data_IF_295354558980
#
_entry.id   IF_295354558980
#
_cell.length_a   1.000
_cell.length_b   1.000
_cell.length_c   1.000
_cell.angle_alpha   90.00
_cell.angle_beta   90.00
_cell.angle_gamma   90.00
#
_symmetry.space_group_name_H-M   'P 1'
#
loop_
_entity.id
_entity.type
_entity.pdbx_description
1 polymer ?
#
# COMPACT_ATOMS: atom_id res chain seq x y z
N UNK A 1 6.16 -34.62 -10.37
CA UNK A 1 5.45 -33.51 -9.00
C UNK A 1 6.87 -32.45 -8.46
N UNK A 2 8.03 -32.89 -8.50
CA UNK A 2 9.07 -32.27 -7.85
C UNK A 2 9.23 -31.23 -8.79
N UNK A 3 9.65 -31.25 -10.08
CA UNK A 3 9.59 -30.46 -11.31
C UNK A 3 8.11 -29.00 -11.54
N UNK A 4 7.42 -29.61 -11.01
CA UNK A 4 6.39 -28.54 -11.19
C UNK A 4 6.65 -27.88 -9.70
N UNK A 5 6.77 -28.41 -8.81
CA UNK A 5 6.63 -27.85 -7.50
C UNK A 5 8.06 -26.57 -7.71
N UNK A 6 9.46 -27.23 -8.05
CA UNK A 6 10.51 -25.85 -7.85
C UNK A 6 10.33 -24.89 -9.23
N UNK A 7 9.04 -25.63 -10.43
CA UNK A 7 9.09 -24.18 -11.79
C UNK A 7 8.29 -23.47 -10.62
N UNK A 8 7.66 -23.82 -9.55
CA UNK A 8 6.51 -22.96 -9.19
C UNK A 8 7.31 -21.95 -8.35
N UNK A 9 7.93 -22.42 -7.71
CA UNK A 9 8.95 -21.41 -6.59
C UNK A 9 9.50 -20.56 -7.22
N UNK A 10 10.20 -21.31 -8.35
CA UNK A 10 11.23 -20.20 -9.31
C UNK A 10 10.52 -18.98 -9.99
N UNK A 11 8.86 -19.28 -10.44
CA UNK A 11 8.30 -18.42 -10.82
C UNK A 11 7.51 -17.71 -10.00
N UNK A 12 7.53 -18.29 -7.99
CA UNK A 12 7.24 -17.20 -7.44
C UNK A 12 8.03 -16.36 -6.98
N UNK A 13 9.19 -16.88 -6.94
CA UNK A 13 10.69 -15.84 -6.24
C UNK A 13 10.65 -14.41 -7.75
N UNK A 14 10.87 -15.16 -9.16
CA UNK A 14 11.03 -14.17 -10.36
C UNK A 14 9.73 -12.65 -10.13
N UNK A 15 8.43 -13.58 -10.09
CA UNK A 15 7.25 -12.73 -9.75
C UNK A 15 7.40 -11.41 -8.82
N UNK A 16 7.89 -12.12 -7.57
CA UNK A 16 8.35 -11.41 -6.02
C UNK A 16 9.35 -9.80 -6.64
N UNK A 17 10.41 -10.86 -7.10
CA UNK A 17 11.80 -9.99 -6.90
C UNK A 17 11.46 -8.81 -8.76
N UNK A 18 10.40 -9.07 -9.60
CA UNK A 18 10.19 -8.62 -10.18
C UNK A 18 9.06 -7.13 -10.10
N UNK A 19 8.46 -7.64 -8.88
CA UNK A 19 7.43 -7.12 -8.41
C UNK A 19 8.09 -5.89 -7.53
N UNK A 20 8.72 -6.04 -6.93
CA UNK A 20 9.55 -5.15 -5.82
C UNK A 20 10.45 -4.22 -6.96
N UNK A 21 11.05 -4.56 -7.93
CA UNK A 21 11.99 -3.98 -8.78
C UNK A 21 11.14 -3.08 -8.96
N UNK A 22 9.91 -3.40 -9.65
CA UNK A 22 9.07 -2.40 -10.51
C UNK A 22 8.65 -1.19 -9.40
N UNK A 23 8.24 -1.70 -8.58
CA UNK A 23 7.68 -0.66 -7.70
C UNK A 23 8.83 -0.04 -7.05
N UNK A 24 10.04 0.24 -6.76
CA UNK A 24 11.06 0.71 -6.37
C UNK A 24 11.51 1.60 -7.59
N UNK A 25 11.43 1.63 -8.71
CA UNK A 25 11.47 2.22 -9.98
C UNK A 25 10.48 3.24 -10.04
N UNK A 26 9.26 3.06 -10.10
CA UNK A 26 8.09 3.93 -10.06
C UNK A 26 7.99 4.27 -8.46
N UNK A 27 8.32 4.30 -7.40
CA UNK A 27 8.82 4.40 -6.23
C UNK A 27 9.72 6.27 -6.71
N UNK A 28 10.73 5.76 -6.69
CA UNK A 28 11.62 6.63 -7.00
C UNK A 28 11.73 7.59 -8.34
N UNK A 29 11.24 7.61 -9.48
CA UNK A 29 10.32 8.10 -10.80
C UNK A 29 9.50 8.91 -9.78
N UNK A 30 8.14 8.39 -9.27
CA UNK A 30 6.97 9.21 -8.25
C UNK A 30 7.96 10.28 -7.58
N UNK A 31 9.13 10.01 -6.70
CA UNK A 31 9.81 11.14 -5.61
C UNK A 31 10.73 11.86 -6.24
N UNK A 32 11.18 11.95 -7.52
CA UNK A 32 11.58 13.22 -8.19
C UNK A 32 10.60 13.31 -9.56
N UNK A 33 9.57 13.08 -9.43
CA UNK A 33 8.72 13.69 -10.56
C UNK A 33 7.36 14.14 -9.64
N UNK A 34 6.71 13.69 -9.13
CA UNK A 34 5.71 14.02 -8.25
C UNK A 34 5.91 15.26 -7.04
N UNK A 35 5.02 15.86 -6.19
CA UNK A 35 5.20 17.03 -5.45
C UNK A 35 4.26 15.73 -3.79
N UNK A 36 3.65 14.61 -4.74
CA UNK A 36 2.69 13.82 -3.61
C UNK A 36 3.76 12.70 -3.34
N UNK A 37 3.90 13.15 -1.88
CA UNK A 37 4.67 11.65 -1.04
C UNK A 37 3.75 11.06 -0.50
N UNK A 38 3.81 9.69 -1.81
CA UNK A 38 3.77 8.35 -1.38
C UNK A 38 4.48 7.79 -0.81
N UNK A 39 4.10 6.59 0.22
CA UNK A 39 5.35 5.82 0.40
C UNK A 39 5.54 4.67 -0.35
N UNK A 40 6.86 3.55 -0.07
CA UNK A 40 6.79 2.58 -0.98
C UNK A 40 5.47 1.59 -0.95
N UNK A 41 5.03 1.66 0.16
CA UNK A 41 3.73 0.69 0.38
C UNK A 41 2.73 0.92 -0.69
N UNK A 42 2.25 2.40 -0.87
CA UNK A 42 1.36 2.66 -2.03
C UNK A 42 1.52 1.85 -3.28
N UNK A 43 2.45 0.99 -3.35
CA UNK A 43 3.24 1.36 -5.24
C UNK A 43 2.61 -0.50 -4.94
N UNK A 44 2.83 -0.94 -4.00
CA UNK A 44 2.78 -2.76 -3.75
C UNK A 44 1.42 -2.84 -3.42
N UNK A 45 0.76 -2.06 -3.03
CA UNK A 45 -1.10 -2.21 -2.59
C UNK A 45 -1.84 -2.12 -4.39
N UNK A 46 -2.63 -2.57 -3.79
CA UNK A 46 -3.60 -2.33 -5.11
C UNK A 46 -5.17 -1.12 -4.54
N UNK A 47 -5.29 -0.59 -5.71
CA UNK A 47 -6.20 0.66 -4.85
C UNK A 47 -7.30 -0.23 -4.75
N UNK A 48 -8.25 0.20 -4.27
CA UNK A 48 -9.65 -0.27 -3.94
C UNK A 48 -10.78 -0.79 -5.55
N UNK A 49 -11.28 -1.70 -5.07
CA UNK A 49 -12.61 -1.14 -6.32
C UNK A 49 -13.31 -0.42 -6.06
N UNK A 50 -14.15 0.41 -6.28
CA UNK A 50 -15.31 1.84 -6.51
C UNK A 50 -16.05 1.27 -7.43
N UNK A 51 -17.41 1.46 -7.15
CA UNK A 51 -18.53 1.85 -8.08
C UNK A 51 -18.42 3.47 -8.65
N UNK A 52 -17.80 4.14 -9.27
CA UNK A 52 -17.76 5.02 -9.98
C UNK A 52 -18.71 5.41 -11.02
N UNK A 53 -19.65 4.73 -11.06
CA UNK A 53 -20.98 5.38 -11.63
C UNK A 53 -20.90 5.94 -12.90
N UNK A 54 -20.20 6.55 -13.82
CA UNK A 54 -19.78 7.23 -14.93
C UNK A 54 -18.95 8.40 -14.91
N UNK A 55 -17.97 8.51 -13.88
CA UNK A 55 -16.86 9.21 -13.14
C UNK A 55 -15.83 8.52 -13.14
N UNK A 56 -14.37 9.68 -13.53
CA UNK A 56 -13.24 8.98 -13.83
C UNK A 56 -13.04 8.16 -12.39
N UNK A 57 -12.39 7.37 -12.21
CA UNK A 57 -12.15 6.39 -11.48
C UNK A 57 -10.98 7.21 -10.57
N UNK A 58 -10.46 8.41 -10.79
CA UNK A 58 -9.27 9.20 -10.12
C UNK A 58 -9.86 9.95 -8.83
N UNK A 59 -11.65 10.48 -9.91
CA UNK A 59 -11.81 11.41 -8.95
C UNK A 59 -12.96 10.60 -7.88
N UNK A 60 -13.21 9.30 -8.46
CA UNK A 60 -14.03 8.45 -7.25
C UNK A 60 -13.08 8.27 -6.46
N UNK A 61 -11.53 7.61 -6.25
CA UNK A 61 -10.36 7.64 -5.36
C UNK A 61 -10.55 8.40 -4.66
N UNK A 62 -10.26 9.64 -5.00
CA UNK A 62 -9.52 11.11 -4.50
C UNK A 62 -11.25 11.35 -3.11
N UNK A 63 -12.65 11.33 -3.61
CA UNK A 63 -14.00 11.31 -2.87
C UNK A 63 -13.86 10.01 -1.91
N UNK A 64 -13.52 9.08 -2.12
CA UNK A 64 -12.98 8.20 -1.11
C UNK A 64 -12.15 7.99 -0.23
N UNK A 65 -11.15 8.50 -1.12
CA UNK A 65 -9.84 8.78 0.20
C UNK A 65 -10.25 9.77 1.04
N UNK A 66 -10.66 11.12 0.91
CA UNK A 66 -11.47 12.00 1.91
C UNK A 66 -12.27 11.50 2.73
N UNK A 67 -13.26 10.94 2.40
CA UNK A 67 -14.11 10.06 3.23
C UNK A 67 -13.18 9.19 4.41
N UNK A 68 -12.34 8.48 4.09
CA UNK A 68 -11.61 7.45 4.72
C UNK A 68 -10.65 8.61 5.13
N UNK A 69 -9.79 9.47 5.64
CA UNK A 69 -8.70 10.15 5.96
C UNK A 69 -9.56 11.27 6.91
N UNK A 70 -11.24 11.77 6.60
CA UNK A 70 -12.23 11.84 8.06
C UNK A 70 -12.53 10.84 8.77
N UNK A 71 -12.75 9.26 8.56
CA UNK A 71 -13.03 8.37 8.97
C UNK A 71 -11.96 7.92 10.33
N UNK A 72 -10.88 7.86 9.81
CA UNK A 72 -9.78 8.06 10.78
C UNK A 72 -9.15 8.41 11.71
N UNK A 73 -9.38 9.79 11.70
CA UNK A 73 -8.85 11.05 11.67
C UNK A 73 -10.21 10.71 12.89
N UNK A 74 -12.00 10.29 12.99
CA UNK A 74 -12.23 10.20 14.25
C UNK A 74 -12.38 9.16 14.80
N UNK A 75 -12.14 8.09 14.13
CA UNK A 75 -11.36 6.60 15.20
C UNK A 75 -10.11 7.37 16.26
N UNK A 76 -9.51 8.06 15.57
CA UNK A 76 -8.42 8.14 16.68
C UNK A 76 -9.08 9.55 17.73
N UNK A 77 -9.87 9.89 17.33
CA UNK A 77 -10.23 11.12 18.29
C UNK A 77 -11.39 10.72 19.46
N UNK A 78 -12.15 9.90 18.94
CA UNK A 78 -13.84 9.48 19.49
C UNK A 78 -13.28 8.25 20.02
N UNK A 79 -12.90 7.88 21.14
CA UNK A 79 -12.60 6.63 22.20
C UNK A 79 -13.68 6.48 22.25
N UNK A 80 -13.86 4.85 22.04
CA UNK A 80 -14.69 3.93 22.97
C UNK A 80 -15.10 3.57 24.28
N UNK A 81 -15.62 3.36 25.14
CA UNK A 81 -14.95 3.09 26.69
C UNK A 81 -14.03 2.17 27.15
N UNK A 82 -13.76 1.29 25.68
CA UNK A 82 -12.82 0.05 25.90
C UNK A 82 -11.73 0.88 25.63
N UNK A 83 -11.30 1.63 24.94
CA UNK A 83 -10.18 2.53 24.05
C UNK A 83 -9.70 3.00 25.11
N UNK A 84 -10.66 4.31 25.50
CA UNK A 84 -9.95 4.94 26.68
C UNK A 84 -9.79 4.21 27.42
N UNK A 85 -9.92 3.35 28.08
CA UNK A 85 -9.46 2.48 29.31
C UNK A 85 -7.93 2.31 28.58
N UNK A 86 -7.98 1.36 27.26
CA UNK A 86 -6.63 0.91 27.40
C UNK A 86 -5.35 2.63 27.02
N UNK A 87 -6.11 3.49 26.39
CA UNK A 87 -5.29 5.06 26.40
C UNK A 87 -4.65 5.45 27.85
N UNK A 88 -6.10 5.14 29.21
CA UNK A 88 -4.98 5.74 30.05
C UNK A 88 -4.06 4.59 30.71
N UNK A 89 -4.40 3.38 30.43
CA UNK A 89 -3.22 2.17 30.87
C UNK A 89 -1.94 2.69 30.17
N UNK A 90 -2.26 3.20 29.12
CA UNK A 90 -0.59 3.49 28.34
C UNK A 90 -0.13 4.29 28.48
N UNK A 91 -0.95 5.30 29.15
CA UNK A 91 -0.61 6.60 29.73
C UNK A 91 0.00 6.25 31.12
N UNK A 92 -0.47 5.59 32.06
CA UNK A 92 -0.10 5.13 33.22
C UNK A 92 1.37 4.56 32.80
N UNK A 93 1.69 3.94 31.73
CA UNK A 93 2.68 3.25 31.50
C UNK A 93 4.14 4.46 31.44
N UNK A 94 3.80 5.48 30.82
CA UNK A 94 4.74 6.34 30.59
C UNK A 94 4.33 6.55 28.91
N UNK A 95 3.83 6.14 28.70
CA UNK A 95 3.28 6.54 26.66
C UNK A 95 2.73 8.33 26.76
N UNK A 96 3.23 9.23 25.53
CA UNK A 96 2.28 10.18 25.38
C UNK A 96 1.15 9.96 24.95
N UNK A 97 0.19 10.69 24.85
CA UNK A 97 -0.77 10.43 23.69
C UNK A 97 -0.75 10.07 22.11
N UNK A 98 0.12 10.85 21.90
CA UNK A 98 0.08 10.59 20.27
C UNK A 98 0.73 8.91 19.95
N UNK A 99 2.06 8.40 20.53
CA UNK A 99 2.63 7.01 20.98
C UNK A 99 1.55 5.90 21.74
N UNK A 100 0.32 6.77 22.41
CA UNK A 100 -0.64 5.40 23.00
C UNK A 100 -1.26 5.78 21.66
N UNK A 101 -1.64 6.19 20.62
CA UNK A 101 -2.96 5.86 19.84
C UNK A 101 -2.31 5.00 18.68
N UNK A 102 -1.01 5.34 18.40
CA UNK A 102 -0.37 4.61 17.39
C UNK A 102 0.28 3.29 17.74
N UNK A 103 0.52 2.80 19.04
CA UNK A 103 0.18 1.65 19.66
C UNK A 103 -0.95 1.07 19.62
N UNK A 104 -2.00 1.47 20.28
CA UNK A 104 -3.43 1.52 19.67
C UNK A 104 -3.90 0.76 18.53
N UNK A 105 -3.35 1.65 17.53
CA UNK A 105 -3.51 1.21 15.76
C UNK A 105 -2.33 -0.16 15.49
N UNK A 106 -1.36 -0.03 15.92
CA UNK A 106 -0.63 -1.30 16.07
C UNK A 106 -0.75 -3.00 16.34
N UNK A 107 -1.77 -2.17 17.66
CA UNK A 107 -2.36 -3.27 18.39
C UNK A 107 -3.89 -4.03 17.49
N UNK A 108 -4.16 -2.89 17.00
CA UNK A 108 -5.39 -3.43 16.18
C UNK A 108 -6.61 -3.00 16.99
N UNK A 109 -6.57 -2.37 17.99
CA UNK A 109 -7.32 -1.67 19.15
C UNK A 109 -8.27 -0.40 18.26
N UNK A 110 -7.51 0.74 17.54
CA UNK A 110 -7.58 1.48 16.41
C UNK A 110 -8.07 0.93 14.97
N UNK A 111 -9.24 0.77 14.48
CA UNK A 111 -8.69 0.25 12.91
C UNK A 111 -8.75 1.34 12.12
N UNK A 112 -7.89 1.61 11.70
CA UNK A 112 -7.90 2.56 10.57
C UNK A 112 -7.83 1.91 9.31
N UNK A 113 -8.15 2.67 8.01
CA UNK A 113 -7.74 2.24 6.71
C UNK A 113 -6.41 3.36 6.46
N UNK A 114 -5.92 2.15 5.54
CA UNK A 114 -4.89 3.06 4.27
C UNK A 114 -4.72 3.67 3.63
N UNK A 115 -4.99 5.01 3.60
CA UNK A 115 -5.33 5.50 2.33
C UNK A 115 -3.88 6.19 1.60
N UNK A 116 -2.84 5.43 2.00
CA UNK A 116 -1.55 5.93 0.89
C UNK A 116 -1.41 4.95 -0.14
N UNK A 117 -2.45 4.96 -0.95
CA UNK A 117 -2.14 4.45 -2.02
C UNK A 117 -2.22 5.00 -3.52
N UNK A 118 -1.87 4.49 -4.41
CA UNK A 118 -1.62 5.11 -5.61
C UNK A 118 -2.76 5.16 -6.44
N UNK A 119 -3.18 5.60 -7.48
CA UNK A 119 -4.87 5.78 -7.94
C UNK A 119 -4.81 5.07 -8.70
N UNK A 120 -4.77 3.97 -8.88
CA UNK A 120 -5.16 3.08 -10.57
C UNK A 120 -5.98 2.01 -10.53
N UNK A 121 -7.39 2.32 -11.46
CA UNK A 121 -8.56 1.70 -11.35
C UNK A 121 -7.87 0.34 -11.67
N UNK A 122 -8.14 -1.17 -10.09
CA UNK A 122 -7.43 -2.26 -10.33
C UNK A 122 -8.35 -3.28 -11.15
N UNK A 123 -9.81 -2.95 -11.62
CA UNK A 123 -10.13 -3.05 -12.79
C UNK A 123 -9.92 -3.44 -14.08
N UNK A 124 -9.22 -2.52 -14.47
CA UNK A 124 -8.36 -2.63 -15.84
C UNK A 124 -7.19 -2.88 -15.56
N UNK A 125 -6.39 -2.69 -14.54
CA UNK A 125 -4.73 -2.88 -14.36
C UNK A 125 -4.52 -2.59 -13.10
N UNK A 126 -3.91 -3.58 -11.94
CA UNK A 126 -3.53 -3.19 -10.94
C UNK A 126 -2.17 -3.21 -10.41
N UNK A 127 -2.02 -2.06 -9.71
CA UNK A 127 -0.67 -1.32 -9.27
C UNK A 127 0.33 -2.73 -9.48
N UNK A 128 -0.18 -3.91 -8.49
CA UNK A 128 1.05 -5.08 -8.74
C UNK A 128 1.56 -5.35 -10.22
N UNK A 129 0.55 -5.72 -10.51
CA UNK A 129 0.46 -6.21 -11.86
C UNK A 129 1.30 -5.34 -12.78
N UNK A 130 1.09 -3.70 -12.60
CA UNK A 130 2.31 -2.77 -13.32
C UNK A 130 3.46 -2.97 -12.83
N UNK A 131 3.92 -2.95 -11.52
CA UNK A 131 4.97 -2.72 -11.04
C UNK A 131 5.79 -4.72 -11.59
N UNK A 132 5.38 -5.50 -11.30
CA UNK A 132 5.62 -6.98 -12.21
C UNK A 132 6.16 -7.00 -13.38
N UNK A 133 5.31 -6.11 -14.88
CA UNK A 133 5.47 -5.87 -15.56
C UNK A 133 7.10 -5.06 -15.69
N UNK A 134 6.78 -3.99 -15.60
CA UNK A 134 7.41 -2.95 -14.73
C UNK A 134 9.00 -3.81 -14.79
N UNK A 135 9.56 -4.43 -13.92
CA UNK A 135 10.36 -5.00 -13.14
C UNK A 135 10.87 -6.26 -14.17
N UNK A 136 10.25 -6.75 -14.42
CA UNK A 136 10.15 -8.03 -15.41
C UNK A 136 11.31 -7.39 -17.19
N UNK A 137 10.30 -6.72 -17.25
CA UNK A 137 10.93 -5.45 -18.62
C UNK A 137 12.07 -4.88 -18.48
N UNK A 138 12.54 -4.66 -17.16
CA UNK A 138 14.02 -4.24 -16.38
C UNK A 138 15.11 -5.39 -16.27
N UNK A 139 14.14 -6.67 -15.98
CA UNK A 139 15.47 -7.51 -15.35
C UNK A 139 15.83 -8.29 -17.21
N UNK A 140 14.62 -8.15 -17.94
CA UNK A 140 15.06 -8.73 -19.40
C UNK A 140 15.93 -7.78 -20.23
N UNK A 141 16.01 -6.60 -20.30
CA UNK A 141 17.02 -5.84 -20.84
C UNK A 141 18.45 -5.63 -20.42
N UNK A 142 18.60 -5.14 -19.12
CA UNK A 142 19.79 -6.41 -18.17
C UNK A 142 20.14 -7.44 -18.69
N UNK A 143 19.73 -8.22 -19.03
CA UNK A 143 19.70 -9.93 -19.35
C UNK A 143 20.20 -9.57 -20.79
N UNK A 144 19.31 -8.81 -21.95
CA UNK A 144 19.99 -8.78 -23.10
C UNK A 144 21.15 -8.44 -23.41
N UNK A 145 21.52 -6.85 -22.48
CA UNK A 145 22.77 -6.31 -22.63
C UNK A 145 24.00 -6.92 -22.01
N UNK A 146 23.28 -7.73 -21.22
CA UNK A 146 24.76 -8.37 -20.88
C UNK A 146 25.55 -9.97 -21.26
N UNK A 147 24.09 -10.35 -22.36
CA UNK A 147 24.63 -11.65 -23.29
C UNK A 147 24.63 -10.96 -24.70
N UNK A 148 25.22 -9.16 -25.06
CA UNK A 148 25.95 -8.91 -26.48
C UNK A 148 27.17 -8.50 -25.89
#
# INVERSE_FOLDING_TARGET
MLRNFFSDIVFRMISLLSLHTGAILRYIFNHFTSRNRYSYHAFIVNAPLLDHSGMPYREAFNEWKGQQDERNRQACTQLNAKQQHILETLKNEGYTHEEAIDSMISAGDICIVDTNIFPRNPEHFSNRALNRLVGLLLWLSILFMLST
#
